data_IF_280063237775
#
_entry.id   IF_280063237775
#
_cell.length_a   1.000
_cell.length_b   1.000
_cell.length_c   1.000
_cell.angle_alpha   90.00
_cell.angle_beta   90.00
_cell.angle_gamma   90.00
#
_symmetry.space_group_name_H-M   'P 1'
#
loop_
_entity.id
_entity.type
_entity.pdbx_description
1 polymer ?
#
# COMPACT_ATOMS: atom_id res chain seq x y z
N UNK A 1 3.24 -43.30 -10.84
CA UNK A 1 2.78 -42.06 -11.49
C UNK A 1 3.55 -40.79 -10.48
N UNK A 2 4.48 -39.97 -10.51
CA UNK A 2 4.62 -38.83 -10.75
C UNK A 2 3.79 -37.49 -11.10
N UNK A 3 3.13 -37.12 -10.30
CA UNK A 3 2.01 -36.02 -10.92
C UNK A 3 2.76 -34.97 -11.51
N UNK A 4 2.87 -34.94 -13.03
CA UNK A 4 3.23 -33.67 -13.94
C UNK A 4 2.64 -32.43 -13.57
N UNK A 5 3.98 -31.61 -13.01
CA UNK A 5 3.53 -30.56 -12.33
C UNK A 5 3.48 -29.86 -13.81
N UNK A 6 2.19 -29.30 -13.95
CA UNK A 6 2.08 -28.25 -15.13
C UNK A 6 2.66 -26.57 -14.54
N UNK A 7 3.37 -26.24 -15.33
CA UNK A 7 3.49 -25.08 -15.15
C UNK A 7 3.07 -24.02 -16.42
N UNK A 8 2.50 -22.79 -15.34
CA UNK A 8 2.66 -21.63 -16.43
C UNK A 8 3.30 -20.90 -16.71
N UNK A 9 3.99 -20.37 -17.66
CA UNK A 9 4.79 -18.90 -17.73
C UNK A 9 3.20 -18.20 -18.13
N UNK A 10 3.76 -16.66 -17.21
CA UNK A 10 3.40 -15.65 -17.07
C UNK A 10 3.83 -14.32 -17.34
N UNK A 11 3.44 -13.63 -17.40
CA UNK A 11 4.10 -11.97 -17.19
C UNK A 11 2.96 -11.26 -16.31
N UNK A 12 3.58 -10.68 -15.39
CA UNK A 12 2.80 -9.44 -14.15
C UNK A 12 3.38 -8.51 -14.50
N UNK A 13 2.66 -7.56 -14.71
CA UNK A 13 3.01 -6.16 -14.82
C UNK A 13 2.86 -5.37 -13.28
N UNK A 14 4.51 -5.19 -13.01
CA UNK A 14 4.31 -4.57 -11.42
C UNK A 14 4.48 -2.72 -11.73
N UNK A 15 3.60 -2.26 -10.93
CA UNK A 15 3.95 -1.11 -10.86
C UNK A 15 5.02 -0.32 -10.75
N UNK A 16 5.70 0.52 -11.45
CA UNK A 16 7.06 1.23 -11.55
C UNK A 16 8.74 0.09 -11.49
N UNK A 17 8.06 -1.87 -12.04
CA UNK A 17 8.83 -2.14 -12.14
C UNK A 17 9.00 -2.53 -13.65
N UNK A 18 7.42 -2.53 -14.59
CA UNK A 18 7.33 -2.92 -15.87
C UNK A 18 6.76 -4.67 -15.32
N UNK A 19 6.79 -5.01 -16.83
CA UNK A 19 6.28 -6.73 -17.08
C UNK A 19 7.78 -7.29 -16.58
N UNK A 20 7.23 -8.51 -15.77
CA UNK A 20 8.41 -9.44 -15.17
C UNK A 20 7.55 -10.66 -15.27
N UNK A 21 8.20 -11.76 -15.86
CA UNK A 21 8.58 -13.11 -15.77
C UNK A 21 8.20 -14.12 -14.86
N UNK A 22 6.92 -14.37 -14.86
CA UNK A 22 6.67 -15.38 -13.51
C UNK A 22 6.67 -16.94 -13.97
N UNK A 23 7.03 -17.66 -13.69
CA UNK A 23 6.42 -19.21 -13.79
C UNK A 23 5.87 -19.86 -12.54
N UNK A 24 4.29 -19.80 -12.66
CA UNK A 24 3.37 -20.34 -11.99
C UNK A 24 3.32 -22.09 -12.25
N UNK A 25 3.32 -22.34 -10.51
CA UNK A 25 2.30 -23.29 -11.06
C UNK A 25 1.00 -23.49 -10.92
N UNK A 26 0.42 -24.25 -12.17
CA UNK A 26 -0.90 -23.97 -12.87
C UNK A 26 -2.04 -24.78 -11.55
N UNK A 27 -1.59 -24.73 -10.74
CA UNK A 27 -2.58 -25.53 -9.35
C UNK A 27 -2.46 -24.36 -8.23
N UNK A 28 -1.61 -23.21 -7.67
CA UNK A 28 -2.18 -22.20 -7.09
C UNK A 28 -3.01 -21.35 -7.70
N UNK A 29 -3.18 -20.59 -7.02
CA UNK A 29 -4.04 -19.37 -6.82
C UNK A 29 -3.93 -18.31 -6.91
N UNK A 30 -4.64 -17.24 -7.69
CA UNK A 30 -4.02 -15.74 -7.94
C UNK A 30 -3.42 -15.06 -6.76
N UNK A 31 -4.20 -15.42 -5.38
CA UNK A 31 -3.63 -14.88 -3.98
C UNK A 31 -2.20 -15.46 -3.90
N UNK A 32 -2.11 -16.91 -4.31
CA UNK A 32 -1.01 -17.92 -3.94
C UNK A 32 0.29 -17.05 -4.46
N UNK A 33 -0.07 -16.59 -6.14
CA UNK A 33 1.11 -16.37 -6.73
C UNK A 33 0.83 -14.44 -6.27
N UNK A 34 0.19 -13.51 -5.82
CA UNK A 34 0.44 -12.50 -5.33
C UNK A 34 1.44 -12.41 -4.10
N UNK A 35 0.86 -13.21 -3.28
CA UNK A 35 2.39 -13.44 -1.91
C UNK A 35 3.45 -13.72 -2.53
N UNK A 36 3.75 -14.70 -3.56
CA UNK A 36 4.84 -15.13 -3.96
C UNK A 36 5.41 -13.29 -4.60
N UNK A 37 5.44 -12.88 -5.66
CA UNK A 37 5.41 -11.33 -5.99
C UNK A 37 5.90 -10.92 -4.93
N UNK A 38 4.90 -10.37 -4.04
CA UNK A 38 5.01 -9.66 -2.60
C UNK A 38 6.74 -10.23 -2.25
N UNK A 39 6.49 -11.27 -1.74
CA UNK A 39 7.84 -11.80 -1.03
C UNK A 39 9.20 -11.26 -1.75
N UNK A 40 9.23 -11.78 -3.23
CA UNK A 40 10.21 -11.42 -4.33
C UNK A 40 10.77 -10.00 -4.72
N UNK A 41 9.80 -9.18 -4.99
CA UNK A 41 9.88 -7.91 -4.78
C UNK A 41 10.11 -6.80 -3.29
N UNK A 42 9.88 -7.27 -2.34
CA UNK A 42 10.01 -6.77 -0.59
C UNK A 42 10.88 -5.69 -0.80
N UNK A 43 12.25 -6.22 -1.20
CA UNK A 43 13.42 -6.04 -0.81
C UNK A 43 13.97 -4.39 -1.46
N UNK A 44 12.84 -4.47 -2.87
CA UNK A 44 13.08 -3.77 -4.08
C UNK A 44 12.41 -2.54 -3.63
N UNK A 45 11.14 -2.64 -4.00
CA UNK A 45 9.79 -1.85 -3.85
C UNK A 45 9.20 -1.62 -2.22
N UNK A 46 10.09 -0.37 -2.33
CA UNK A 46 9.38 -0.03 -0.76
C UNK A 46 8.04 0.48 -0.59
N UNK A 47 7.38 0.56 -1.31
CA UNK A 47 6.11 0.59 -1.40
C UNK A 47 5.09 -0.55 -1.17
N UNK A 48 5.61 -1.42 -1.49
CA UNK A 48 4.76 -3.14 -1.49
C UNK A 48 4.30 -3.23 -0.23
N UNK A 49 3.19 -3.37 0.50
CA UNK A 49 2.88 -4.13 1.48
C UNK A 49 2.96 -5.57 1.50
N UNK A 50 3.28 -5.60 2.89
CA UNK A 50 3.15 -7.42 2.91
C UNK A 50 1.96 -8.11 3.08
N UNK A 51 0.79 -7.72 2.58
CA UNK A 51 -0.57 -7.93 2.76
C UNK A 51 -1.21 -8.08 1.72
N UNK A 52 -1.17 -9.29 1.18
CA UNK A 52 -2.06 -10.25 -0.03
C UNK A 52 -2.93 -9.20 -0.31
N UNK A 53 -4.48 -9.03 0.66
CA UNK A 53 -5.40 -8.70 0.96
C UNK A 53 -5.44 -7.46 0.24
N UNK A 54 -4.79 -6.52 0.16
CA UNK A 54 -4.35 -4.96 -0.28
C UNK A 54 -4.41 -5.17 -2.03
N UNK A 55 -4.20 -6.42 -2.56
CA UNK A 55 -3.37 -6.49 -4.01
C UNK A 55 -4.68 -7.52 -4.77
N UNK A 56 -4.85 -7.33 -5.92
CA UNK A 56 -5.17 -8.56 -6.85
C UNK A 56 -4.41 -8.73 -8.17
N UNK A 57 -4.84 -9.83 -8.63
CA UNK A 57 -4.29 -9.57 -10.35
C UNK A 57 -5.85 -9.61 -11.20
N UNK A 58 -5.02 -8.37 -12.17
CA UNK A 58 -6.10 -8.35 -13.37
C UNK A 58 -5.68 -8.63 -14.80
N UNK A 59 -6.37 -9.50 -15.45
CA UNK A 59 -5.61 -9.61 -17.00
C UNK A 59 -5.28 -7.93 -17.32
N UNK A 60 -3.96 -7.76 -17.92
CA UNK A 60 -3.89 -6.76 -18.68
C UNK A 60 -4.90 -6.57 -20.13
N UNK A 61 -5.33 -5.17 -20.66
CA UNK A 61 -5.76 -4.84 -21.55
C UNK A 61 -5.26 -5.47 -23.33
N UNK A 62 -4.28 -5.92 -23.24
CA UNK A 62 -3.40 -5.84 -24.63
C UNK A 62 -3.48 -7.68 -24.82
N UNK A 63 -4.48 -8.18 -24.11
CA UNK A 63 -4.61 -9.72 -24.82
C UNK A 63 -6.23 -10.00 -25.49
N UNK A 64 -6.76 -10.43 -26.37
CA UNK A 64 -7.80 -10.79 -27.02
C UNK A 64 -8.43 -11.54 -25.52
N UNK A 65 -9.67 -10.96 -25.05
CA UNK A 65 -10.86 -12.29 -24.56
C UNK A 65 -10.52 -13.61 -24.66
N UNK A 66 -10.66 -14.39 -23.69
CA UNK A 66 -11.24 -15.48 -23.79
C UNK A 66 -12.58 -15.31 -24.47
N UNK A 67 -12.66 -16.47 -24.89
CA UNK A 67 -13.84 -17.16 -25.56
C UNK A 67 -14.93 -16.95 -24.43
N UNK A 68 -14.82 -16.94 -23.28
CA UNK A 68 -15.97 -16.50 -22.00
C UNK A 68 -16.46 -15.21 -21.43
N UNK A 69 -16.23 -13.88 -22.53
CA UNK A 69 -16.68 -13.00 -22.69
C UNK A 69 -16.30 -12.20 -21.40
N UNK A 70 -14.82 -12.41 -20.64
CA UNK A 70 -14.35 -11.68 -19.31
C UNK A 70 -14.11 -10.54 -19.89
N UNK A 71 -14.50 -9.50 -19.45
CA UNK A 71 -13.90 -8.26 -19.83
C UNK A 71 -12.90 -8.05 -19.53
N UNK A 72 -11.98 -7.21 -20.12
CA UNK A 72 -10.18 -6.62 -20.02
C UNK A 72 -10.81 -6.39 -18.58
N UNK A 73 -9.60 -6.04 -17.81
CA UNK A 73 -9.07 -6.04 -16.90
C UNK A 73 -10.26 -6.36 -15.53
N UNK A 74 -10.81 -7.45 -16.08
CA UNK A 74 -11.25 -8.19 -14.82
C UNK A 74 -10.77 -9.04 -13.58
N UNK A 75 -10.88 -9.04 -12.33
CA UNK A 75 -9.64 -9.21 -11.66
C UNK A 75 -10.20 -10.78 -11.72
N UNK A 76 -9.08 -11.67 -11.75
CA UNK A 76 -8.98 -13.15 -11.29
C UNK A 76 -9.72 -13.39 -9.83
N UNK A 77 -10.49 -14.36 -9.96
CA UNK A 77 -10.59 -15.16 -8.78
C UNK A 77 -9.80 -15.44 -7.77
N UNK A 78 -9.42 -15.19 -6.24
CA UNK A 78 -8.67 -15.66 -5.83
C UNK A 78 -8.43 -17.17 -5.06
N UNK A 79 -10.20 -17.70 -4.92
CA UNK A 79 -10.19 -18.82 -4.62
C UNK A 79 -9.73 -19.56 -5.78
N UNK A 80 -9.94 -19.48 -6.60
CA UNK A 80 -9.50 -20.55 -8.06
C UNK A 80 -8.46 -20.74 -8.73
N UNK A 81 -7.74 -22.53 -9.18
CA UNK A 81 -7.01 -22.17 -9.93
C UNK A 81 -6.18 -21.38 -10.90
N UNK A 82 -5.20 -20.88 -10.82
CA UNK A 82 -4.68 -19.99 -12.34
C UNK A 82 -4.95 -20.95 -13.75
N UNK A 83 -4.97 -22.31 -13.89
CA UNK A 83 -5.48 -23.21 -14.47
C UNK A 83 -6.87 -23.03 -15.02
N UNK A 84 -7.83 -22.25 -14.36
CA UNK A 84 -9.00 -22.19 -14.64
C UNK A 84 -8.69 -20.93 -15.17
N UNK A 85 -8.34 -19.89 -14.94
CA UNK A 85 -8.72 -18.51 -15.32
C UNK A 85 -7.23 -18.01 -16.19
N UNK A 86 -6.07 -18.28 -16.42
CA UNK A 86 -5.17 -18.01 -17.57
C UNK A 86 -4.50 -19.14 -18.39
N UNK A 87 -3.48 -18.40 -19.43
CA UNK A 87 -2.85 -19.59 -20.29
C UNK A 87 -1.73 -18.94 -19.83
N UNK A 88 -0.79 -19.86 -20.57
CA UNK A 88 0.75 -19.86 -21.01
C UNK A 88 0.76 -19.03 -21.79
N UNK A 89 1.71 -17.79 -21.60
CA UNK A 89 1.71 -16.67 -21.94
C UNK A 89 1.14 -15.31 -22.29
N UNK A 90 0.33 -15.67 -20.63
CA UNK A 90 -0.73 -14.39 -20.47
C UNK A 90 -0.21 -13.12 -19.90
N UNK A 91 -0.51 -12.05 -20.16
CA UNK A 91 0.15 -10.90 -19.57
C UNK A 91 -0.82 -10.60 -18.25
N UNK A 92 -0.70 -10.64 -17.25
CA UNK A 92 -1.25 -10.03 -15.84
C UNK A 92 -0.94 -8.64 -15.21
N UNK A 93 -1.71 -7.58 -14.64
CA UNK A 93 -1.02 -6.72 -13.83
C UNK A 93 -1.38 -7.19 -12.37
N UNK A 94 -0.77 -6.58 -11.09
CA UNK A 94 -0.86 -6.47 -9.90
C UNK A 94 -1.30 -5.21 -9.43
N UNK A 95 -2.45 -4.98 -9.11
CA UNK A 95 -3.37 -3.82 -8.84
C UNK A 95 -3.70 -4.08 -7.20
N UNK A 96 -3.37 -2.73 -7.07
CA UNK A 96 -4.01 -2.20 -5.46
C UNK A 96 -5.20 -2.50 -5.61
N UNK A 97 -6.18 -3.09 -4.54
CA UNK A 97 -7.45 -3.14 -4.40
C UNK A 97 -7.94 -1.87 -4.11
N UNK A 98 -9.11 -1.07 -4.65
CA UNK A 98 -9.92 -0.43 -4.63
C UNK A 98 -10.24 0.08 -2.95
N UNK A 99 -9.93 1.00 -2.26
CA UNK A 99 -10.45 1.09 -1.26
C UNK A 99 -11.55 2.38 -1.10
N UNK A 100 -12.53 1.92 -0.07
CA UNK A 100 -13.70 2.83 0.17
C UNK A 100 -13.05 4.10 0.78
N UNK A 101 -13.76 5.78 -0.15
CA UNK A 101 -12.99 6.17 0.61
C UNK A 101 -13.55 7.13 2.02
N UNK A 102 -13.28 7.82 3.02
CA UNK A 102 -14.57 7.95 4.28
C UNK A 102 -15.29 9.26 3.83
N UNK A 103 -16.36 9.66 4.50
CA UNK A 103 -17.13 10.36 4.14
C UNK A 103 -16.29 11.72 4.63
N UNK A 104 -16.28 12.76 3.90
CA UNK A 104 -15.54 14.22 4.01
C UNK A 104 -13.90 14.04 3.91
N UNK A 105 -13.46 12.53 3.26
CA UNK A 105 -12.13 12.40 2.40
C UNK A 105 -12.35 12.37 1.08
N UNK A 106 -11.31 12.77 0.13
CA UNK A 106 -11.23 12.47 -1.14
C UNK A 106 -10.00 11.69 -1.24
N UNK A 107 -9.84 10.81 -2.40
CA UNK A 107 -8.89 11.13 -3.22
C UNK A 107 -7.85 10.98 -3.19
N UNK A 108 -6.30 10.66 -2.91
CA UNK A 108 -4.84 11.23 -2.98
C UNK A 108 -4.96 11.66 -4.60
N UNK A 109 -4.33 12.70 -4.97
CA UNK A 109 -4.08 12.94 -6.27
C UNK A 109 -2.87 12.39 -6.94
N UNK A 110 -2.23 11.59 -6.49
CA UNK A 110 -0.95 10.72 -6.41
C UNK A 110 -0.75 9.31 -5.58
N UNK A 111 0.21 8.38 -5.55
CA UNK A 111 -0.03 7.08 -4.71
C UNK A 111 1.16 7.72 -3.84
N UNK A 112 0.65 7.40 -2.65
CA UNK A 112 1.12 7.95 -1.90
C UNK A 112 1.55 6.30 -0.58
N UNK A 113 2.96 6.80 0.37
CA UNK A 113 2.25 5.45 1.16
C UNK A 113 3.63 6.15 2.12
N UNK A 114 3.09 5.35 3.30
CA UNK A 114 4.06 5.66 4.28
C UNK A 114 4.69 4.34 4.83
N UNK A 115 5.63 4.35 4.87
CA UNK A 115 7.17 2.94 5.30
C UNK A 115 7.56 2.99 6.64
N UNK A 116 6.61 2.18 7.53
CA UNK A 116 7.59 2.38 8.93
C UNK A 116 9.16 1.65 8.53
N UNK A 117 10.14 2.19 9.33
CA UNK A 117 11.36 1.64 8.65
C UNK A 117 12.12 0.60 9.52
N UNK A 118 11.11 0.52 10.52
CA UNK A 118 11.87 -0.70 11.15
C UNK A 118 11.31 -1.99 11.31
N UNK A 119 10.09 -2.05 10.71
CA UNK A 119 9.33 -3.27 10.47
C UNK A 119 9.38 -3.18 8.90
N UNK A 120 9.20 -2.29 7.86
CA UNK A 120 9.61 -2.30 6.55
C UNK A 120 7.20 -2.23 6.48
N UNK A 121 6.53 -2.35 7.24
CA UNK A 121 5.52 -2.41 7.51
C UNK A 121 4.83 -1.08 6.07
N UNK A 122 3.71 -0.90 5.51
CA UNK A 122 3.76 0.10 4.44
C UNK A 122 2.37 0.16 4.33
N UNK A 123 1.83 1.19 4.67
CA UNK A 123 0.60 1.95 4.76
C UNK A 123 -0.21 2.62 3.87
N UNK A 124 -0.85 2.16 2.50
CA UNK A 124 -1.37 3.44 1.38
C UNK A 124 -2.20 4.01 1.86
N UNK A 125 -2.09 5.41 1.69
CA UNK A 125 -3.15 6.70 1.77
C UNK A 125 -3.74 6.90 0.56
N UNK A 126 -5.02 5.57 0.78
CA UNK A 126 -5.52 5.88 -0.36
C UNK A 126 -6.57 7.11 -0.35
N UNK A 127 -7.08 7.93 0.72
CA UNK A 127 -7.98 8.87 0.57
C UNK A 127 -6.99 10.09 1.42
N UNK A 128 -7.34 11.12 1.62
CA UNK A 128 -7.09 12.71 2.87
C UNK A 128 -7.93 13.33 2.84
N UNK A 129 -8.09 13.85 4.11
CA UNK A 129 -7.34 13.91 4.80
C UNK A 129 -6.90 12.52 5.78
N UNK A 130 -5.48 12.03 5.94
CA UNK A 130 -5.46 10.78 6.55
C UNK A 130 -5.07 10.28 7.49
N UNK A 131 -5.46 10.24 8.54
CA UNK A 131 -4.90 10.01 10.45
C UNK A 131 -4.03 9.00 10.14
N UNK A 132 -2.91 9.26 11.39
CA UNK A 132 -2.22 8.66 11.30
C UNK A 132 -1.97 8.28 12.84
N UNK A 133 -2.84 7.21 13.32
CA UNK A 133 -2.52 7.36 14.90
C UNK A 133 -3.03 5.72 15.56
N UNK A 134 -3.67 5.83 16.77
CA UNK A 134 -4.36 4.37 16.59
C UNK A 134 -6.11 4.41 16.94
N UNK A 135 -6.42 2.66 16.85
CA UNK A 135 -7.82 3.08 16.98
C UNK A 135 -8.46 3.57 18.10
N UNK A 136 -9.80 4.18 18.21
CA UNK A 136 -10.29 4.67 19.03
C UNK A 136 -11.71 4.14 19.36
N UNK A 137 -12.37 3.01 20.28
CA UNK A 137 -13.70 2.31 20.16
C UNK A 137 -14.80 3.34 20.50
N UNK A 138 -14.31 4.83 21.12
CA UNK A 138 -15.13 5.75 21.44
C UNK A 138 -15.46 6.89 20.46
N UNK A 139 -14.63 6.32 19.33
CA UNK A 139 -14.73 7.92 18.15
C UNK A 139 -15.17 7.58 17.13
N UNK A 140 -16.16 8.21 16.57
CA UNK A 140 -16.95 7.89 15.45
C UNK A 140 -16.00 7.89 13.86
N UNK A 141 -14.89 8.82 14.33
CA UNK A 141 -14.10 8.88 12.82
C UNK A 141 -12.89 8.19 12.71
N UNK A 142 -12.83 6.64 13.37
CA UNK A 142 -11.62 5.55 12.88
C UNK A 142 -11.50 5.23 11.38
N UNK A 143 -12.76 5.91 10.88
CA UNK A 143 -13.01 5.63 9.31
C UNK A 143 -12.13 6.31 8.50
N UNK A 144 -11.22 7.69 9.20
CA UNK A 144 -10.65 8.49 8.58
C UNK A 144 -9.07 8.15 8.91
N UNK A 145 -8.83 6.65 9.67
CA UNK A 145 -7.64 6.30 10.32
C UNK A 145 -7.12 5.46 8.96
N UNK A 146 -6.12 6.43 8.52
CA UNK A 146 -5.39 5.77 7.40
C UNK A 146 -4.35 5.09 7.73
N UNK A 147 -3.71 5.27 8.79
CA UNK A 147 -2.64 4.41 9.25
C UNK A 147 -2.72 4.01 10.90
N UNK A 148 -2.70 3.02 11.14
CA UNK A 148 -3.12 2.48 12.14
C UNK A 148 -1.64 1.81 13.16
N UNK A 149 -1.23 2.43 14.01
CA UNK A 149 0.24 2.04 14.45
C UNK A 149 0.16 1.32 15.41
N UNK A 150 -1.04 0.78 16.07
CA UNK A 150 -1.68 0.33 17.19
C UNK A 150 -0.77 -1.42 17.24
N UNK A 151 -0.64 -2.13 16.02
CA UNK A 151 -0.05 -3.52 15.98
C UNK A 151 1.58 -3.08 16.58
N UNK A 152 1.95 -1.85 16.17
CA UNK A 152 3.34 -1.73 16.04
C UNK A 152 3.62 -1.95 17.76
N UNK A 153 4.95 -2.34 18.00
CA UNK A 153 5.74 -2.60 19.65
C UNK A 153 5.45 -1.03 20.49
N UNK A 154 5.59 -0.33 19.98
CA UNK A 154 5.60 0.79 20.41
C UNK A 154 4.16 1.70 20.17
N UNK A 155 3.18 0.76 19.34
CA UNK A 155 2.25 1.72 19.15
C UNK A 155 1.26 1.82 20.45
N UNK A 156 1.25 1.58 21.30
CA UNK A 156 0.23 2.11 22.50
C UNK A 156 0.79 3.52 23.07
N UNK A 157 2.07 4.09 22.46
CA UNK A 157 2.70 5.34 22.95
C UNK A 157 1.96 6.08 21.92
N UNK A 158 1.34 5.58 20.63
CA UNK A 158 0.80 6.87 19.99
C UNK A 158 -0.16 7.14 20.42
N UNK A 159 -0.85 8.72 19.85
CA UNK A 159 -2.22 8.64 20.38
C UNK A 159 -3.29 8.68 19.36
N UNK A 160 -4.41 8.38 19.69
CA UNK A 160 -5.54 7.87 18.88
C UNK A 160 -5.65 8.79 17.63
N UNK A 161 -5.61 10.12 17.40
CA UNK A 161 -5.63 11.06 16.27
C UNK A 161 -3.48 11.63 16.53
N UNK A 162 -3.13 11.30 15.76
CA UNK A 162 -1.30 11.26 16.48
C UNK A 162 -1.12 12.95 15.38
N UNK A 163 -1.49 12.50 14.26
CA UNK A 163 -0.97 13.78 13.11
C UNK A 163 -2.23 13.16 12.21
N UNK A 164 -1.98 14.32 11.14
CA UNK A 164 -3.14 14.03 10.19
C UNK A 164 -1.95 14.47 8.58
N UNK A 165 -2.57 13.64 7.38
CA UNK A 165 -1.70 14.30 6.05
C UNK A 165 -2.83 14.77 5.38
N UNK A 166 -2.22 15.90 4.87
CA UNK A 166 -3.46 16.69 3.74
C UNK A 166 -2.78 16.85 2.80
N UNK A 167 -3.00 17.36 1.51
CA UNK A 167 -2.98 18.07 0.18
C UNK A 167 -3.82 18.93 0.07
N UNK A 168 -2.76 20.06 -0.18
CA UNK A 168 -2.98 21.56 -0.72
C UNK A 168 -2.55 21.62 -2.22
N UNK A 169 -3.19 22.20 -3.53
CA UNK A 169 -2.56 22.72 -4.50
C UNK A 169 -1.71 21.42 -4.68
N UNK A 170 -1.61 19.69 -4.86
CA UNK A 170 -1.03 18.44 -5.13
C UNK A 170 0.17 19.31 -4.45
N UNK A 171 0.47 19.63 -3.42
CA UNK A 171 1.45 19.29 -2.31
C UNK A 171 0.95 18.41 -0.96
N UNK A 172 1.36 17.73 -0.31
CA UNK A 172 1.19 17.31 0.39
C UNK A 172 1.97 17.86 1.87
N UNK A 173 0.98 17.87 2.96
CA UNK A 173 1.71 18.24 4.50
C UNK A 173 0.96 17.68 5.51
N UNK A 174 1.82 17.55 6.30
CA UNK A 174 1.20 16.77 8.09
C UNK A 174 1.62 18.05 8.64
N UNK A 175 0.18 17.47 9.70
CA UNK A 175 -0.39 18.21 10.76
C UNK A 175 -0.20 17.59 12.25
N UNK A 176 0.30 18.23 12.94
CA UNK A 176 0.23 17.39 14.44
C UNK A 176 -1.27 17.62 15.22
N UNK A 177 -2.09 16.66 15.20
CA UNK A 177 -3.46 16.23 15.97
C UNK A 177 -2.90 16.57 17.90
N UNK A 178 -1.87 15.86 18.34
CA UNK A 178 -1.48 15.27 19.31
C UNK A 178 -0.91 16.67 19.83
N UNK A 179 -1.35 17.38 20.85
CA UNK A 179 -0.26 18.75 21.70
C UNK A 179 0.85 18.04 22.75
N UNK A 180 0.53 16.81 23.10
CA UNK A 180 1.52 16.38 24.02
C UNK A 180 2.38 14.93 23.48
N UNK A 181 2.37 14.66 22.24
CA UNK A 181 2.82 13.97 21.86
C UNK A 181 3.66 14.30 20.13
N UNK A 182 4.88 15.22 20.45
CA UNK A 182 5.53 15.38 19.52
C UNK A 182 5.75 15.31 17.78
N UNK A 183 5.09 15.20 16.84
CA UNK A 183 5.52 14.92 15.47
C UNK A 183 6.93 15.95 15.15
N UNK A 184 7.69 15.05 14.59
CA UNK A 184 9.02 15.83 13.60
C UNK A 184 9.03 15.10 12.30
N UNK A 185 8.96 16.63 11.12
CA UNK A 185 9.75 16.09 10.08
C UNK A 185 10.77 15.64 9.80
N UNK A 186 11.39 14.38 9.33
CA UNK A 186 12.92 14.70 8.88
C UNK A 186 13.24 14.78 7.23
N UNK A 187 13.42 16.03 6.85
CA UNK A 187 13.36 15.97 5.40
C UNK A 187 14.26 15.16 4.98
N UNK A 188 14.65 14.47 3.90
CA UNK A 188 15.44 13.59 3.23
C UNK A 188 17.17 14.80 3.19
N UNK A 189 17.07 15.75 2.91
CA UNK A 189 17.97 16.68 2.94
C UNK A 189 18.60 16.95 4.44
N UNK A 190 18.06 15.85 5.61
CA UNK A 190 18.80 16.04 6.72
C UNK A 190 18.20 16.76 8.00
N UNK A 191 17.63 17.91 7.26
CA UNK A 191 16.54 18.94 8.33
C UNK A 191 16.14 18.48 9.06
N UNK A 192 15.01 18.68 10.52
CA UNK A 192 14.40 18.52 11.32
C UNK A 192 13.25 19.54 11.84
N UNK A 193 12.27 19.39 11.52
CA UNK A 193 11.14 20.36 11.27
C UNK A 193 10.13 19.79 12.54
N UNK A 194 9.85 20.38 13.96
CA UNK A 194 8.70 20.50 15.01
C UNK A 194 7.82 20.58 14.19
N UNK A 195 6.63 19.11 14.14
CA UNK A 195 5.53 20.20 14.03
C UNK A 195 4.34 20.69 14.85
N UNK A 196 4.41 21.74 15.36
CA UNK A 196 3.88 22.46 16.10
C UNK A 196 2.51 23.26 16.06
N UNK A 197 2.62 24.23 15.26
CA UNK A 197 1.32 25.36 15.01
C UNK A 197 1.07 25.35 13.67
N UNK A 198 0.03 24.70 13.10
CA UNK A 198 -0.23 25.19 11.36
C UNK A 198 0.74 23.05 10.81
N UNK A 199 1.60 23.30 9.73
CA UNK A 199 1.38 22.63 9.01
C UNK A 199 2.84 22.53 8.19
N UNK A 200 3.42 21.10 8.17
CA UNK A 200 4.66 21.09 7.86
C UNK A 200 5.01 20.33 6.39
N UNK A 201 5.30 20.75 5.23
CA UNK A 201 5.38 20.25 3.89
C UNK A 201 6.22 18.96 4.02
N UNK A 202 5.68 18.00 3.19
CA UNK A 202 5.89 16.68 3.04
C UNK A 202 6.76 16.36 1.05
N UNK A 203 7.70 15.90 1.26
CA UNK A 203 8.41 15.29 -0.36
C UNK A 203 8.52 13.81 0.01
N UNK A 204 8.78 13.22 -1.31
CA UNK A 204 9.10 11.85 -0.85
C UNK A 204 10.56 12.06 -0.52
N UNK A 205 11.14 10.86 0.18
CA UNK A 205 11.72 10.26 0.93
C UNK A 205 11.54 11.02 2.19
N UNK A 206 11.17 12.24 2.62
CA UNK A 206 11.08 12.27 4.18
C UNK A 206 10.65 11.38 5.26
N UNK A 207 10.24 11.65 6.61
CA UNK A 207 10.33 10.91 7.42
C UNK A 207 9.37 11.32 8.25
N UNK A 208 8.06 10.86 8.50
CA UNK A 208 7.53 11.22 9.78
C UNK A 208 8.11 11.25 11.18
N UNK A 209 8.65 11.46 11.99
CA UNK A 209 8.68 10.91 13.51
C UNK A 209 8.40 11.21 14.46
N UNK A 210 7.73 9.98 14.95
CA UNK A 210 6.95 9.91 16.57
C UNK A 210 7.26 10.01 17.83
N UNK A 211 8.17 11.21 18.24
CA UNK A 211 8.95 11.22 19.52
C UNK A 211 8.21 10.29 20.49
N UNK A 212 7.68 10.27 21.33
CA UNK A 212 7.44 9.29 21.93
C UNK A 212 7.56 7.98 21.77
N UNK A 213 6.61 7.50 20.67
CA UNK A 213 7.04 5.71 20.56
C UNK A 213 7.86 5.64 19.58
N UNK A 214 8.60 6.23 19.35
CA UNK A 214 10.12 6.01 17.98
C UNK A 214 10.04 5.69 16.96
N UNK A 215 8.64 6.00 16.55
CA UNK A 215 8.43 5.47 14.78
C UNK A 215 8.89 6.27 14.30
N UNK A 216 9.29 5.79 13.19
CA UNK A 216 9.91 6.68 12.00
C UNK A 216 9.19 6.13 10.38
N UNK A 217 8.53 7.26 9.91
CA UNK A 217 7.86 6.87 8.87
C UNK A 217 8.23 7.45 7.35
N UNK A 218 8.68 6.76 6.84
CA UNK A 218 9.52 7.34 5.69
C UNK A 218 7.99 7.28 4.49
N UNK A 219 8.20 9.02 3.88
CA UNK A 219 7.11 9.40 3.13
C UNK A 219 7.63 8.58 1.87
N UNK A 220 6.64 8.20 0.39
CA UNK A 220 6.94 7.14 -0.43
C UNK A 220 5.96 7.87 -1.20
N UNK A 221 6.24 8.97 -2.54
CA UNK A 221 5.34 9.83 -3.24
C UNK A 221 5.63 8.90 -4.57
N UNK A 222 4.86 8.58 -5.17
CA UNK A 222 4.82 7.59 -6.98
C UNK A 222 4.36 8.69 -7.91
N UNK A 223 4.85 8.59 -9.09
CA UNK A 223 4.47 9.00 -10.50
C UNK A 223 3.08 8.77 -10.85
#
# INVERSE_FOLDING_TARGET
>A
MRPTTHRLELFINLPGQGRQRALALASITPAELVDAVLQEFRGELEYLSDSVADYRLVRAADHPPLDDGAADHAPLDDGAPLAAQVRDGDDLALEERPREVPQGARPSSKPVYLREQATGMVFRLAWLPAIIGRPDDNLPDNEMLAVNLAPLVSGARVSRRHAQIVEDGGQLFVESLARQNPTIVRAAAGNETRVEDGRVPLSDGDVIYLERSKLALKVIVRE
#
